data_IF_244474438225
#
_entry.id   IF_244474438225
#
_cell.length_a   1.000
_cell.length_b   1.000
_cell.length_c   1.000
_cell.angle_alpha   90.00
_cell.angle_beta   90.00
_cell.angle_gamma   90.00
#
_symmetry.space_group_name_H-M   'P 1'
#
loop_
_entity.id
_entity.type
_entity.pdbx_description
1 polymer ?
#
# COMPACT_ATOMS: atom_id res chain seq x y z
N UNK A 1 13.37 9.23 -34.33
CA UNK A 1 12.36 7.61 -33.12
C UNK A 1 13.42 6.91 -32.51
N UNK A 2 14.07 6.90 -31.39
CA UNK A 2 14.46 5.98 -31.17
C UNK A 2 13.22 5.28 -29.98
N UNK A 3 12.90 4.19 -30.24
CA UNK A 3 11.69 3.60 -29.47
C UNK A 3 12.51 3.51 -28.06
N UNK A 4 12.23 4.42 -26.74
CA UNK A 4 12.43 3.88 -25.35
C UNK A 4 11.93 2.71 -24.99
N UNK A 5 12.57 1.16 -25.86
CA UNK A 5 12.19 -0.10 -24.83
C UNK A 5 13.02 0.44 -23.07
N UNK A 6 11.95 0.48 -22.44
CA UNK A 6 11.98 0.80 -20.91
C UNK A 6 12.20 -0.33 -20.47
N UNK A 7 13.61 -1.12 -20.49
CA UNK A 7 13.98 -2.13 -19.86
C UNK A 7 13.40 -3.23 -18.53
N UNK A 8 11.95 -3.43 -18.67
CA UNK A 8 11.83 -3.30 -17.25
C UNK A 8 12.63 -4.89 -16.77
N UNK A 9 12.55 -5.09 -15.81
CA UNK A 9 13.44 -6.19 -14.50
C UNK A 9 12.52 -6.69 -14.34
N UNK A 10 12.12 -7.39 -15.44
CA UNK A 10 10.72 -8.86 -15.10
C UNK A 10 11.97 -9.88 -13.92
N UNK A 11 11.11 -9.96 -12.72
CA UNK A 11 10.90 -11.07 -11.54
C UNK A 11 10.69 -12.30 -12.05
N UNK A 12 11.56 -13.30 -12.47
CA UNK A 12 10.62 -14.37 -12.82
C UNK A 12 10.77 -15.28 -11.66
N UNK A 13 9.55 -14.99 -10.82
CA UNK A 13 9.21 -16.24 -9.55
C UNK A 13 8.27 -17.33 -10.38
N UNK A 14 7.88 -18.15 -10.02
CA UNK A 14 6.77 -18.92 -10.35
C UNK A 14 6.16 -18.61 -9.17
N UNK A 15 4.40 -18.37 -9.60
CA UNK A 15 3.18 -18.34 -8.70
C UNK A 15 2.90 -19.52 -7.89
N UNK A 16 3.11 -20.29 -8.07
CA UNK A 16 3.46 -21.60 -7.10
C UNK A 16 4.49 -22.13 -5.72
N UNK A 17 5.59 -21.58 -6.43
CA UNK A 17 6.44 -21.33 -5.33
C UNK A 17 5.94 -20.18 -4.32
N UNK A 18 5.55 -18.75 -4.78
CA UNK A 18 4.65 -17.97 -4.10
C UNK A 18 3.90 -18.50 -3.38
N UNK A 19 3.21 -19.26 -3.58
CA UNK A 19 1.69 -19.41 -2.59
C UNK A 19 2.08 -20.68 -1.86
N UNK A 20 3.03 -21.60 -2.34
CA UNK A 20 3.66 -22.54 -1.33
C UNK A 20 4.73 -22.01 -0.16
N UNK A 21 5.19 -20.77 -0.16
CA UNK A 21 5.79 -19.96 0.94
C UNK A 21 4.70 -19.61 1.31
N UNK A 22 3.30 -19.07 0.78
CA UNK A 22 2.54 -17.90 1.51
C UNK A 22 1.85 -18.80 2.51
N UNK A 23 1.52 -20.46 1.99
CA UNK A 23 0.56 -21.13 2.63
C UNK A 23 1.33 -22.03 3.80
N UNK A 24 3.14 -22.24 3.62
CA UNK A 24 3.44 -22.43 4.77
C UNK A 24 3.62 -21.41 6.31
N UNK A 25 4.71 -20.28 5.68
CA UNK A 25 4.58 -19.32 6.53
C UNK A 25 3.78 -18.43 6.91
N UNK A 26 2.45 -18.30 6.22
CA UNK A 26 1.68 -17.15 6.02
C UNK A 26 2.01 -15.99 5.96
N UNK A 27 3.71 -15.57 5.48
CA UNK A 27 3.87 -14.52 4.48
C UNK A 27 5.09 -15.08 3.16
N UNK A 28 5.37 -13.89 2.26
CA UNK A 28 6.23 -14.52 1.27
C UNK A 28 7.22 -12.83 1.11
N UNK A 29 7.71 -13.40 0.72
CA UNK A 29 9.28 -11.98 0.82
C UNK A 29 10.07 -12.45 -0.87
N UNK A 30 9.61 -10.92 -1.77
CA UNK A 30 10.10 -11.48 -3.29
C UNK A 30 11.15 -10.22 -2.93
N UNK A 31 12.55 -10.83 -3.53
CA UNK A 31 13.82 -9.96 -2.92
C UNK A 31 13.89 -9.23 -4.50
N UNK A 32 14.78 -8.11 -4.18
CA UNK A 32 14.99 -7.19 -5.37
C UNK A 32 13.95 -7.29 -6.29
N UNK A 33 12.35 -7.10 -6.36
CA UNK A 33 11.15 -7.32 -7.10
C UNK A 33 11.76 -5.80 -7.68
N UNK A 34 11.82 -4.64 -7.33
CA UNK A 34 12.29 -3.70 -7.98
C UNK A 34 13.66 -3.43 -8.07
N UNK A 35 14.87 -3.31 -9.07
CA UNK A 35 16.21 -2.50 -9.08
C UNK A 35 15.85 -1.75 -8.75
N UNK A 36 17.47 -1.13 -7.77
CA UNK A 36 17.88 0.12 -7.70
C UNK A 36 17.37 0.96 -8.07
N UNK A 37 17.32 0.90 -9.31
CA UNK A 37 17.32 2.25 -10.62
C UNK A 37 15.55 2.37 -10.26
N UNK A 38 14.90 1.58 -10.22
CA UNK A 38 13.30 1.77 -10.04
C UNK A 38 13.04 2.43 -8.95
N UNK A 39 14.41 1.67 -7.69
CA UNK A 39 13.21 1.88 -6.30
C UNK A 39 14.09 3.44 -6.11
N UNK A 40 15.01 3.91 -7.04
CA UNK A 40 15.26 5.04 -6.77
C UNK A 40 14.17 6.47 -6.78
N UNK A 41 13.40 6.59 -8.11
CA UNK A 41 12.40 7.56 -7.87
C UNK A 41 11.15 7.09 -6.81
N UNK A 42 10.99 6.06 -6.42
CA UNK A 42 10.31 5.83 -5.30
C UNK A 42 10.18 6.35 -3.64
N UNK A 43 11.52 5.94 -3.51
CA UNK A 43 12.68 7.12 -2.71
C UNK A 43 12.62 7.76 -2.34
N UNK A 44 12.60 8.85 -3.36
CA UNK A 44 12.69 9.94 -3.40
C UNK A 44 11.54 11.04 -2.99
N UNK A 45 10.06 10.23 -3.96
CA UNK A 45 9.08 10.38 -3.92
C UNK A 45 8.34 10.22 -2.17
N UNK A 46 8.41 9.16 -2.09
CA UNK A 46 8.76 8.66 -0.43
C UNK A 46 9.16 10.27 0.91
N UNK A 47 10.60 10.49 0.15
CA UNK A 47 10.88 11.67 1.14
C UNK A 47 10.27 12.96 1.18
N UNK A 48 9.83 13.57 -0.33
CA UNK A 48 8.93 14.51 -0.42
C UNK A 48 7.79 14.20 -0.13
N UNK A 49 6.61 13.41 0.12
CA UNK A 49 5.71 13.65 0.80
C UNK A 49 5.45 12.89 2.21
N UNK A 50 7.04 12.70 2.51
CA UNK A 50 7.18 13.00 4.07
C UNK A 50 7.33 14.43 4.41
N UNK A 51 8.31 15.02 4.00
CA UNK A 51 8.27 16.64 4.20
C UNK A 51 7.13 17.00 4.14
N UNK A 52 6.33 16.97 3.08
CA UNK A 52 5.26 17.30 2.92
C UNK A 52 3.86 17.16 4.42
N UNK A 53 4.26 15.90 4.69
CA UNK A 53 3.46 15.41 5.67
C UNK A 53 4.10 16.13 7.19
N UNK A 54 4.98 16.05 7.19
CA UNK A 54 5.87 16.87 8.73
C UNK A 54 5.27 18.58 8.54
N UNK A 55 5.64 19.08 7.20
CA UNK A 55 4.87 20.29 6.95
C UNK A 55 3.80 20.89 7.44
N UNK A 56 3.14 19.76 7.68
CA UNK A 56 1.42 20.15 7.65
C UNK A 56 0.39 20.28 6.30
N UNK A 57 1.56 20.06 5.53
CA UNK A 57 0.88 20.34 4.05
C UNK A 57 0.35 19.52 3.13
N UNK A 58 -0.15 18.02 3.57
CA UNK A 58 -0.54 16.93 3.89
C UNK A 58 -1.42 16.38 4.99
N UNK A 59 -2.55 16.73 4.63
CA UNK A 59 -3.75 16.42 5.95
C UNK A 59 -3.48 14.70 6.67
N UNK A 60 -3.43 13.83 5.72
CA UNK A 60 -3.43 12.90 5.96
C UNK A 60 -1.92 11.76 6.73
N UNK A 61 -2.31 11.44 7.96
CA UNK A 61 -1.02 10.90 8.35
C UNK A 61 -1.30 10.63 9.52
N UNK A 62 -0.26 9.89 10.26
CA UNK A 62 -0.93 9.13 11.54
C UNK A 62 0.56 9.37 12.41
N UNK A 63 -0.22 9.69 13.56
CA UNK A 63 1.09 10.48 14.85
C UNK A 63 1.23 9.72 15.77
N UNK A 64 2.24 10.34 16.40
CA UNK A 64 2.63 9.50 17.54
C UNK A 64 2.20 10.37 18.88
N UNK A 65 1.75 9.40 19.90
CA UNK A 65 2.16 7.67 20.02
C UNK A 65 1.18 6.91 19.59
N UNK A 66 0.09 7.03 18.96
CA UNK A 66 -1.00 6.56 18.85
C UNK A 66 -1.50 5.70 17.34
N UNK A 67 -1.08 4.21 17.72
CA UNK A 67 -1.34 2.89 16.89
C UNK A 67 -2.05 3.67 16.31
N UNK A 68 -3.85 3.39 16.33
CA UNK A 68 -5.14 3.42 16.05
C UNK A 68 -5.35 4.29 16.18
N UNK A 69 -6.43 4.58 15.45
CA UNK A 69 -7.31 6.30 15.05
C UNK A 69 -8.11 6.52 16.23
N UNK A 70 -8.65 7.61 16.05
CA UNK A 70 -9.04 8.91 15.60
C UNK A 70 -7.01 9.39 15.80
N UNK A 71 -6.65 9.99 14.83
CA UNK A 71 -5.22 10.38 14.58
C UNK A 71 -5.71 12.17 15.02
N UNK A 72 -4.64 12.81 15.11
CA UNK A 72 -4.83 14.58 15.87
C UNK A 72 -4.40 14.80 14.33
N UNK A 73 -4.34 16.30 14.48
CA UNK A 73 -3.84 17.18 12.99
C UNK A 73 -2.52 17.47 13.52
N UNK A 74 -2.51 17.34 15.08
CA UNK A 74 -1.13 17.68 15.57
C UNK A 74 -0.05 16.83 15.24
N UNK A 75 1.22 17.64 14.68
CA UNK A 75 2.77 16.87 14.10
C UNK A 75 3.62 16.71 14.78
N UNK A 76 3.36 18.03 16.24
CA UNK A 76 4.30 18.14 17.04
C UNK A 76 5.02 16.62 18.06
N UNK A 77 4.30 15.88 18.02
CA UNK A 77 4.90 14.78 18.13
C UNK A 77 5.54 13.67 17.35
N UNK A 78 5.68 14.33 16.21
CA UNK A 78 6.05 12.99 15.36
C UNK A 78 5.29 12.22 14.61
N UNK A 79 5.42 11.82 13.19
CA UNK A 79 4.51 10.47 12.96
C UNK A 79 5.28 9.41 12.57
N UNK A 80 4.24 8.42 12.20
CA UNK A 80 4.81 7.02 12.00
C UNK A 80 3.70 6.45 10.60
N UNK A 81 3.48 7.56 10.06
CA UNK A 81 3.04 7.06 8.55
C UNK A 81 2.07 8.57 7.85
N UNK A 82 2.00 8.56 6.94
CA UNK A 82 1.40 8.90 5.51
C UNK A 82 0.31 8.43 4.92
N UNK A 83 -0.83 8.58 4.19
CA UNK A 83 -2.04 7.90 4.31
C UNK A 83 -2.58 8.37 2.77
N UNK A 84 -3.56 7.79 1.98
CA UNK A 84 -3.94 8.28 1.14
C UNK A 84 -3.14 8.73 -0.18
N UNK A 85 -1.83 7.86 0.02
CA UNK A 85 -1.20 8.33 -1.57
C UNK A 85 -1.70 8.10 -2.89
N UNK A 86 -2.43 7.43 -2.72
CA UNK A 86 -3.42 7.64 -4.38
C UNK A 86 -4.42 8.28 -4.67
N UNK A 87 -4.66 9.43 -3.56
CA UNK A 87 -5.74 10.46 -3.58
C UNK A 87 -4.98 11.43 -5.16
N UNK A 88 -6.36 12.12 -5.57
CA UNK A 88 -5.52 12.93 -6.87
C UNK A 88 -5.37 14.63 -6.48
N UNK A 89 -5.19 14.94 -5.26
CA UNK A 89 -4.22 16.11 -4.58
C UNK A 89 -2.80 15.81 -4.40
N UNK A 90 -2.51 14.39 -3.89
CA UNK A 90 -1.08 14.24 -3.87
C UNK A 90 -0.44 14.56 -4.40
N UNK A 91 0.94 15.26 -4.60
CA UNK A 91 1.44 15.89 -5.70
C UNK A 91 2.32 14.28 -6.34
N UNK A 92 2.93 13.58 -5.70
CA UNK A 92 3.97 12.60 -6.00
C UNK A 92 2.65 11.27 -6.11
N UNK A 93 1.42 11.28 -6.42
CA UNK A 93 0.42 10.27 -7.23
C UNK A 93 1.02 9.46 -8.10
N UNK A 94 1.40 10.02 -9.30
CA UNK A 94 2.10 8.89 -10.28
C UNK A 94 2.86 8.35 -10.29
N UNK A 95 3.60 8.62 -8.98
CA UNK A 95 5.14 7.81 -8.90
C UNK A 95 4.27 6.25 -8.00
N UNK A 96 3.38 6.74 -6.69
CA UNK A 96 3.18 5.95 -6.26
C UNK A 96 1.88 4.65 -6.85
N UNK A 97 1.04 5.51 -8.34
CA UNK A 97 0.66 4.35 -8.91
C UNK A 97 1.24 3.87 -9.60
N UNK A 98 2.32 4.15 -10.45
CA UNK A 98 2.93 3.34 -10.87
C UNK A 98 3.46 2.16 -9.92
N UNK A 99 4.01 2.36 -8.84
CA UNK A 99 4.49 1.28 -7.67
C UNK A 99 3.48 0.00 -7.73
N UNK A 100 1.65 1.13 -7.23
CA UNK A 100 0.74 0.43 -7.55
C UNK A 100 0.50 -0.74 -8.23
N UNK A 101 0.09 0.11 -9.54
CA UNK A 101 -0.61 -0.68 -10.50
C UNK A 101 0.77 -0.79 -11.79
N UNK A 102 1.66 -1.17 -11.61
CA UNK A 102 2.91 -1.33 -12.01
C UNK A 102 2.82 -3.10 -12.54
N UNK A 103 3.54 -3.41 -13.71
CA UNK A 103 3.54 -4.88 -13.65
C UNK A 103 3.93 -6.05 -12.46
N UNK A 104 5.19 -5.67 -11.86
CA UNK A 104 5.61 -5.84 -10.77
C UNK A 104 4.96 -6.60 -9.49
N UNK A 105 4.55 -5.33 -9.59
CA UNK A 105 3.56 -5.35 -7.83
C UNK A 105 2.03 -6.27 -8.68
N UNK A 106 1.02 -6.08 -9.56
CA UNK A 106 0.01 -6.81 -10.56
C UNK A 106 0.32 -8.34 -10.73
N UNK A 107 1.23 -8.31 -11.27
CA UNK A 107 2.01 -9.95 -11.42
C UNK A 107 1.86 -10.47 -10.18
N UNK A 108 2.60 -10.01 -9.36
CA UNK A 108 2.94 -10.72 -7.83
C UNK A 108 1.52 -10.85 -7.20
N UNK A 109 0.68 -10.10 -7.30
CA UNK A 109 -0.33 -9.91 -6.45
C UNK A 109 -1.74 -11.38 -7.65
N UNK A 110 -2.11 -10.92 -8.21
CA UNK A 110 -2.50 -11.87 -9.21
C UNK A 110 -1.97 -13.31 -9.50
N UNK A 111 -0.47 -13.38 -9.08
CA UNK A 111 0.35 -14.93 -9.34
C UNK A 111 -0.23 -15.58 -8.09
N UNK A 112 -0.38 -14.50 -6.87
CA UNK A 112 -0.82 -14.97 -5.18
C UNK A 112 -1.85 -15.16 -5.48
N UNK A 113 -3.24 -14.72 -5.76
CA UNK A 113 -4.27 -14.70 -5.68
C UNK A 113 -5.03 -15.47 -6.42
N UNK A 114 -4.42 -16.01 -7.29
CA UNK A 114 -4.93 -17.18 -8.80
C UNK A 114 -5.97 -16.45 -9.50
N UNK A 115 -6.24 -15.29 -9.41
CA UNK A 115 -6.91 -14.11 -10.29
C UNK A 115 -6.64 -13.58 -11.60
N UNK A 116 -7.43 -13.18 -12.36
CA UNK A 116 -6.88 -12.44 -13.44
C UNK A 116 -6.89 -10.67 -12.92
N UNK A 117 -6.18 -10.01 -13.67
CA UNK A 117 -6.08 -8.69 -13.76
C UNK A 117 -7.64 -7.70 -13.70
N UNK A 118 -8.51 -8.24 -14.68
CA UNK A 118 -9.30 -7.69 -14.66
C UNK A 118 -10.77 -8.19 -13.27
N UNK A 119 -9.98 -8.78 -12.54
CA UNK A 119 -10.90 -9.14 -10.95
C UNK A 119 -10.22 -7.98 -10.03
N UNK A 120 -9.35 -7.21 -9.68
CA UNK A 120 -8.83 -6.64 -9.62
C UNK A 120 -9.75 -5.27 -8.96
N UNK A 121 -9.43 -4.82 -7.89
CA UNK A 121 -10.29 -3.62 -7.13
C UNK A 121 -9.22 -2.79 -6.44
N UNK A 122 -9.96 -1.44 -6.81
CA UNK A 122 -8.58 -0.34 -6.12
C UNK A 122 -9.13 -0.57 -4.65
N UNK A 123 -7.93 -0.36 -3.51
CA UNK A 123 -7.91 -0.17 -2.56
C UNK A 123 -7.06 1.01 -1.85
N UNK A 124 -6.49 0.97 -0.84
CA UNK A 124 -5.06 1.84 -0.37
C UNK A 124 -4.09 1.69 -0.77
N UNK A 125 -3.16 2.72 -0.97
CA UNK A 125 -2.35 2.77 -0.75
C UNK A 125 -1.56 3.79 0.20
N UNK A 126 -0.91 3.77 1.28
CA UNK A 126 -0.37 4.10 2.72
C UNK A 126 0.95 3.83 2.91
N UNK A 127 1.69 4.46 3.31
CA UNK A 127 3.10 4.56 3.72
C UNK A 127 3.10 4.75 5.04
N UNK A 128 4.48 3.52 5.88
CA UNK A 128 4.73 3.76 7.07
C UNK A 128 6.11 4.41 6.96
N UNK A 129 6.76 4.90 7.82
CA UNK A 129 7.83 5.97 7.88
C UNK A 129 8.38 6.01 9.07
N UNK A 130 9.44 6.02 9.35
CA UNK A 130 10.77 6.07 10.50
C UNK A 130 9.75 7.04 11.23
N UNK A 131 9.66 6.57 12.68
CA UNK A 131 9.12 7.34 13.76
C UNK A 131 9.85 8.43 14.21
N UNK A 132 9.93 9.44 14.32
CA UNK A 132 10.66 10.47 15.02
C UNK A 132 11.02 10.41 16.71
N UNK A 133 10.33 9.20 16.83
CA UNK A 133 11.38 8.94 17.90
C UNK A 133 10.97 7.34 18.34
N UNK A 134 11.90 6.30 19.42
CA UNK A 134 11.36 4.92 19.12
C UNK A 134 9.95 4.22 19.39
N UNK A 135 9.51 3.48 18.09
CA UNK A 135 7.99 3.42 18.31
C UNK A 135 7.65 2.13 17.66
N UNK A 136 6.67 1.57 17.89
CA UNK A 136 6.03 0.17 17.51
C UNK A 136 4.81 0.02 17.01
N UNK A 137 4.52 -1.16 16.24
CA UNK A 137 3.50 -1.07 16.25
C UNK A 137 3.23 -2.20 16.82
N UNK A 138 2.36 -2.76 17.97
CA UNK A 138 2.98 -3.95 18.52
C UNK A 138 1.10 -4.41 19.31
N UNK A 139 0.76 -5.82 18.65
CA UNK A 139 -0.36 -6.43 19.42
C UNK A 139 -0.04 -6.40 20.66
N UNK A 140 1.07 -6.80 21.34
CA UNK A 140 1.43 -7.77 22.43
C UNK A 140 2.82 -6.75 22.82
N UNK A 141 2.95 -6.40 24.41
CA UNK A 141 4.46 -6.43 25.03
C UNK A 141 5.38 -6.38 24.49
N UNK A 142 5.43 -8.00 24.88
CA UNK A 142 6.56 -9.13 24.54
C UNK A 142 6.94 -9.47 23.30
N UNK A 143 8.05 -10.33 23.02
CA UNK A 143 8.56 -11.47 21.87
C UNK A 143 7.51 -13.15 22.12
N UNK A 144 7.31 -13.21 21.00
CA UNK A 144 6.47 -14.08 21.07
C UNK A 144 7.24 -15.38 20.64
N UNK A 145 6.95 -16.72 21.27
CA UNK A 145 7.60 -17.69 21.24
C UNK A 145 7.59 -18.49 19.36
N UNK A 146 8.71 -18.75 18.72
CA UNK A 146 8.78 -18.53 17.74
C UNK A 146 8.71 -17.64 16.60
N UNK A 147 8.60 -16.54 16.85
CA UNK A 147 8.45 -15.42 16.34
C UNK A 147 9.68 -15.25 15.42
N UNK A 148 9.35 -15.09 13.83
CA UNK A 148 10.96 -14.96 13.04
C UNK A 148 10.79 -12.87 12.52
N UNK A 149 11.81 -13.22 12.52
CA UNK A 149 12.71 -11.23 12.12
C UNK A 149 12.70 -11.36 10.53
N UNK A 150 11.77 -10.55 9.75
CA UNK A 150 11.70 -10.88 8.44
C UNK A 150 12.89 -9.38 7.82
N UNK A 151 13.78 -9.75 7.46
CA UNK A 151 14.65 -8.87 6.81
C UNK A 151 14.29 -8.15 5.42
N UNK A 152 13.77 -6.87 5.33
CA UNK A 152 13.95 -6.22 4.02
C UNK A 152 14.57 -5.42 3.37
N UNK A 153 14.70 -5.19 2.60
CA UNK A 153 16.31 -4.40 1.94
C UNK A 153 15.37 -3.26 0.32
N UNK A 154 16.04 -2.16 0.29
CA UNK A 154 14.89 -1.62 -0.88
C UNK A 154 14.66 -2.64 -2.33
N UNK A 155 13.56 -1.81 -2.71
CA UNK A 155 13.20 -3.03 -3.78
C UNK A 155 12.53 -4.18 -3.38
N UNK A 156 12.67 -4.96 -2.00
CA UNK A 156 12.19 -6.27 -1.89
C UNK A 156 10.58 -5.59 -1.84
N UNK A 157 9.50 -7.10 -2.17
CA UNK A 157 8.10 -7.13 -1.77
C UNK A 157 7.96 -7.66 -0.34
N UNK A 158 6.95 -7.42 0.35
CA UNK A 158 6.22 -9.08 1.32
C UNK A 158 4.67 -9.01 1.00
N UNK A 159 4.54 -10.11 0.89
CA UNK A 159 3.23 -9.78 1.06
C UNK A 159 2.74 -11.19 2.13
N UNK A 160 1.59 -10.75 2.75
CA UNK A 160 1.16 -11.50 4.16
C UNK A 160 -0.26 -12.10 4.23
N UNK A 161 -0.81 -12.83 4.99
CA UNK A 161 -2.05 -13.11 5.31
C UNK A 161 -2.34 -12.50 6.56
N UNK A 162 -3.38 -11.55 6.19
CA UNK A 162 -3.62 -10.57 7.27
C UNK A 162 -3.91 -11.36 8.67
N UNK A 163 -4.56 -12.75 9.17
CA UNK A 163 -4.91 -13.17 10.00
C UNK A 163 -3.53 -13.87 10.74
N UNK A 164 -1.87 -13.57 9.92
CA UNK A 164 -0.96 -13.93 10.75
C UNK A 164 -0.77 -12.49 12.13
N UNK A 165 -0.56 -12.81 13.11
CA UNK A 165 0.01 -12.12 14.03
C UNK A 165 1.81 -11.55 13.38
N UNK A 166 1.62 -9.90 13.47
CA UNK A 166 2.70 -9.64 12.85
C UNK A 166 3.17 -7.91 13.45
N UNK A 167 4.42 -7.79 13.73
CA UNK A 167 4.47 -6.60 14.25
C UNK A 167 5.61 -5.52 13.39
N UNK A 168 4.98 -4.59 13.51
CA UNK A 168 6.42 -3.42 12.71
C UNK A 168 7.09 -3.03 13.59
N UNK A 169 8.40 -3.59 14.01
CA UNK A 169 9.69 -2.69 15.07
C UNK A 169 10.37 -1.50 14.03
N UNK A 170 10.63 -0.18 14.21
CA UNK A 170 10.94 0.71 13.60
C UNK A 170 12.44 1.51 14.47
N UNK A 171 13.19 1.30 14.42
CA UNK A 171 14.14 2.35 15.22
C UNK A 171 14.14 4.11 14.05
N UNK A 172 14.15 4.92 15.44
CA UNK A 172 14.16 6.06 14.76
C UNK A 172 15.34 7.09 13.76
N UNK A 173 16.27 5.98 14.23
CA UNK A 173 17.48 5.96 13.90
C UNK A 173 18.19 6.09 12.34
N UNK A 174 17.48 5.00 12.02
CA UNK A 174 17.35 4.30 10.82
C UNK A 174 16.15 4.88 9.89
N UNK A 175 16.70 4.92 8.56
CA UNK A 175 15.73 5.75 7.60
C UNK A 175 14.99 4.60 7.13
N UNK A 176 13.20 4.46 7.15
CA UNK A 176 12.83 3.50 6.79
C UNK A 176 11.34 4.29 6.06
N UNK A 177 11.00 3.89 5.25
CA UNK A 177 9.87 3.83 3.88
C UNK A 177 9.41 2.93 3.84
N UNK A 178 8.52 2.39 4.12
CA UNK A 178 6.72 1.05 3.56
C UNK A 178 5.95 1.60 2.86
N UNK A 179 5.71 1.74 1.53
CA UNK A 179 4.63 1.49 0.75
C UNK A 179 3.71 0.04 1.18
N UNK A 180 2.88 0.86 1.39
CA UNK A 180 2.03 -0.36 2.46
C UNK A 180 0.30 -0.46 1.13
N UNK A 181 0.51 -0.91 0.59
CA UNK A 181 -0.98 -1.11 -0.65
C UNK A 181 -1.67 -2.20 -0.48
N UNK A 182 -3.00 -2.44 -0.31
CA UNK A 182 -4.27 -3.18 -0.39
C UNK A 182 -4.67 -3.75 -1.83
N UNK A 183 -4.99 -4.78 -1.79
CA UNK A 183 -6.00 -4.67 -3.59
C UNK A 183 -6.83 -5.38 -2.93
N UNK A 184 -7.88 -5.56 -3.27
CA UNK A 184 -9.61 -6.29 -3.60
C UNK A 184 -9.57 -7.25 -4.59
N UNK A 185 -10.67 -7.83 -4.40
CA UNK A 185 -10.95 -9.11 -5.45
C UNK A 185 -12.58 -8.53 -5.68
N UNK A 186 -12.77 -8.83 -6.85
CA UNK A 186 -14.36 -8.81 -7.59
C UNK A 186 -15.34 -10.09 -6.95
N UNK A 187 -16.29 -10.21 -6.58
CA UNK A 187 -16.68 -11.46 -5.82
C UNK A 187 -16.22 -11.85 -4.41
N UNK A 188 -15.55 -10.98 -3.49
CA UNK A 188 -15.31 -11.55 -2.23
C UNK A 188 -16.28 -10.74 -1.03
N UNK A 189 -16.15 -10.74 -0.12
CA UNK A 189 -17.35 -10.38 1.13
C UNK A 189 -17.05 -8.92 0.91
N UNK A 190 -18.14 -8.32 0.78
CA UNK A 190 -18.52 -6.59 1.02
C UNK A 190 -18.27 -6.41 2.13
N UNK A 191 -18.07 -6.93 3.41
CA UNK A 191 -17.20 -6.11 4.51
C UNK A 191 -15.95 -5.52 4.69
N UNK A 192 -15.27 -6.53 3.59
CA UNK A 192 -13.99 -5.95 3.44
C UNK A 192 -13.96 -4.14 2.69
N UNK A 193 -15.05 -4.23 1.42
CA UNK A 193 -15.03 -3.08 0.63
C UNK A 193 -15.40 -2.28 1.69
N UNK A 194 -16.60 -2.33 2.31
CA UNK A 194 -17.07 -1.33 3.62
C UNK A 194 -16.24 -0.41 4.50
N UNK A 195 -15.31 -1.46 5.16
CA UNK A 195 -14.17 -1.45 5.38
C UNK A 195 -13.07 -0.42 5.19
N UNK A 196 -12.48 -0.37 3.65
CA UNK A 196 -11.99 0.00 2.75
C UNK A 196 -12.61 1.70 2.77
N UNK A 197 -13.70 1.68 2.18
CA UNK A 197 -14.42 2.82 2.00
C UNK A 197 -14.20 4.00 3.62
N UNK A 198 -15.19 3.01 4.50
CA UNK A 198 -14.89 3.95 5.76
C UNK A 198 -13.42 4.57 5.87
N UNK A 199 -12.06 3.88 5.43
CA UNK A 199 -11.05 4.90 5.75
C UNK A 199 -10.76 5.96 4.66
N UNK A 200 -11.75 5.99 4.24
CA UNK A 200 -11.97 7.42 3.65
C UNK A 200 -11.83 7.69 2.09
N UNK A 201 -11.49 6.59 1.57
CA UNK A 201 -11.05 6.09 -0.25
C UNK A 201 -12.35 6.77 -0.86
N UNK A 202 -13.69 6.50 -0.55
CA UNK A 202 -15.44 6.46 -0.96
C UNK A 202 -15.26 8.18 -1.33
N UNK A 203 -14.59 9.43 -0.64
CA UNK A 203 -14.87 10.48 -0.73
C UNK A 203 -13.84 10.97 -2.00
N UNK A 204 -12.89 10.33 -2.43
CA UNK A 204 -12.10 10.94 -3.55
C UNK A 204 -11.72 10.03 -4.53
N UNK A 205 -12.08 8.47 -4.28
CA UNK A 205 -11.97 7.66 -5.37
C UNK A 205 -12.40 8.19 -6.69
N UNK A 206 -13.66 8.44 -7.04
CA UNK A 206 -14.44 8.85 -8.29
C UNK A 206 -13.38 9.93 -8.92
N UNK A 207 -12.61 10.96 -8.22
CA UNK A 207 -11.81 11.48 -8.59
C UNK A 207 -10.73 11.65 -9.39
N UNK A 208 -10.35 10.79 -9.20
CA UNK A 208 -8.96 9.23 -9.67
C UNK A 208 -9.05 9.50 -10.54
N UNK A 209 -8.27 10.41 -11.80
CA UNK A 209 -7.78 10.21 -13.00
C UNK A 209 -6.41 9.60 -13.60
N UNK A 210 -6.39 8.81 -14.13
CA UNK A 210 -4.89 7.90 -14.53
C UNK A 210 -4.51 8.24 -15.92
N UNK A 211 -4.57 9.02 -16.47
CA UNK A 211 -4.35 9.65 -17.76
C UNK A 211 -2.78 9.86 -17.87
N UNK A 212 -2.21 10.09 -17.13
CA UNK A 212 -0.62 10.40 -16.87
C UNK A 212 0.07 9.07 -16.80
N UNK A 213 -0.69 7.91 -16.80
CA UNK A 213 0.23 6.47 -16.65
C UNK A 213 -0.16 5.78 -18.21
N UNK A 214 1.02 4.75 -18.17
CA UNK A 214 0.99 3.95 -19.44
C UNK A 214 -0.34 3.79 -19.91
N UNK A 215 -0.81 3.48 -20.99
CA UNK A 215 -2.22 3.44 -21.52
C UNK A 215 -2.59 1.83 -20.51
N UNK A 216 -1.76 0.88 -20.81
CA UNK A 216 -2.13 -0.13 -20.19
C UNK A 216 -2.38 -0.27 -18.81
N UNK A 217 -1.75 0.33 -18.12
CA UNK A 217 -1.70 0.90 -16.64
C UNK A 217 -2.76 1.71 -16.52
N UNK A 218 -3.07 2.72 -17.12
CA UNK A 218 -4.30 3.80 -16.73
C UNK A 218 -5.34 2.54 -17.02
N UNK A 219 -5.88 1.57 -17.98
CA UNK A 219 -6.66 0.89 -17.84
C UNK A 219 -7.42 0.52 -16.89
N UNK A 220 -6.30 -0.27 -16.08
CA UNK A 220 -6.22 -1.50 -15.10
C UNK A 220 -6.85 -0.29 -13.94
N UNK A 221 -6.08 0.91 -13.67
CA UNK A 221 -6.35 1.40 -12.44
C UNK A 221 -7.53 2.16 -13.13
N UNK A 222 -8.39 2.36 -14.02
CA UNK A 222 -9.50 3.00 -13.85
C UNK A 222 -10.50 1.91 -13.64
N UNK A 223 -10.12 0.30 -14.47
CA UNK A 223 -10.74 -0.65 -14.44
C UNK A 223 -11.21 -0.90 -12.72
N UNK A 224 -9.71 -1.16 -11.97
CA UNK A 224 -10.04 -1.28 -10.77
C UNK A 224 -10.72 0.02 -9.46
N UNK A 225 -10.75 1.32 -10.09
CA UNK A 225 -11.58 2.47 -9.96
C UNK A 225 -13.23 1.84 -10.03
N UNK A 226 -13.43 1.38 -11.32
CA UNK A 226 -15.19 1.74 -11.82
C UNK A 226 -15.42 0.23 -10.73
N UNK A 227 -14.99 -0.63 -10.62
CA UNK A 227 -15.42 -1.91 -9.29
C UNK A 227 -15.29 -1.53 -8.07
N UNK A 228 -14.74 -0.79 -7.25
CA UNK A 228 -14.43 -0.16 -6.12
C UNK A 228 -15.71 0.60 -6.48
N UNK A 229 -15.90 1.61 -7.01
CA UNK A 229 -17.59 2.34 -7.08
C UNK A 229 -18.55 1.54 -6.72
N UNK A 230 -18.18 0.98 -8.17
CA UNK A 230 -19.68 -0.72 -8.34
C UNK A 230 -20.28 -0.90 -6.91
N UNK A 231 -18.72 -1.64 -5.99
CA UNK A 231 -19.07 -1.91 -4.84
C UNK A 231 -19.65 -0.85 -3.43
N UNK A 232 -19.50 0.54 -4.03
CA UNK A 232 -20.04 1.22 -3.08
C UNK A 232 -21.99 1.66 -3.40
N UNK A 233 -22.28 1.62 -4.52
CA UNK A 233 -23.52 1.79 -5.08
C UNK A 233 -24.54 0.88 -4.64
N UNK A 234 -24.21 -0.06 -4.55
CA UNK A 234 -24.92 -1.26 -4.44
C UNK A 234 -25.84 -0.90 -2.91
N UNK A 235 -25.91 0.15 -2.26
CA UNK A 235 -26.85 0.39 -0.71
C UNK A 235 -27.04 1.51 -0.59
N UNK A 236 -28.47 1.73 -0.33
CA UNK A 236 -28.60 3.21 0.31
C UNK A 236 -28.72 2.67 1.38
N UNK A 237 -28.18 2.98 2.31
CA UNK A 237 -28.00 2.93 3.91
C UNK A 237 -26.74 4.08 4.44
N UNK A 238 -26.51 4.83 5.32
CA UNK A 238 -25.57 5.80 5.71
C UNK A 238 -24.73 5.16 6.31
N UNK A 239 -23.61 5.62 5.89
CA UNK A 239 -22.30 5.54 6.65
C UNK A 239 -21.79 6.46 7.79
N UNK A 240 -22.48 5.57 9.18
CA UNK A 240 -22.29 6.42 10.40
C UNK A 240 -22.76 5.12 11.14
N UNK A 241 -21.36 5.35 12.20
CA UNK A 241 -21.25 4.50 13.25
C UNK A 241 -23.02 4.89 14.03
N UNK A 242 -23.50 3.79 14.37
CA UNK A 242 -24.31 4.26 15.55
C UNK A 242 -23.74 3.67 16.68
N UNK A 243 -23.37 4.18 17.87
CA UNK A 243 -22.46 4.63 19.01
C UNK A 243 -22.41 2.98 19.58
#
# INVERSE_FOLDING_TARGET
MASDESSTHSFHVSGEKLRAVLARDGFVRIAQAFSPEEVHPFQQACKRTVDLARAGKWPYFRTLPKQFPPWTDDVSQGIWGVQHLLHPDMPEKETFEKSHFGDTMVNAVTALLQCSRDELVLELCNMLVRPDRDFALRWHRDDMPGQVAVKMYPGDIGFYNNNILHRGVCDSKNERMTLHGTMGLVGTDTSRARNILQHGIGKWAADCGFSDLPPGMAQLADGMKQRLLAMGQGHDGGYSQQD
#
